data_IF_146251147339
#
_entry.id   IF_146251147339
#
_cell.length_a   1.000
_cell.length_b   1.000
_cell.length_c   1.000
_cell.angle_alpha   90.00
_cell.angle_beta   90.00
_cell.angle_gamma   90.00
#
_symmetry.space_group_name_H-M   'P 1'
#
loop_
_entity.id
_entity.type
_entity.pdbx_description
1 polymer ?
#
# COMPACT_ATOMS: atom_id res chain seq x y z
N UNK A 1 -30.59 -8.49 3.76
CA UNK A 1 -29.41 -7.74 4.02
C UNK A 1 -27.99 -8.06 3.46
N UNK A 2 -27.17 -7.57 3.15
CA UNK A 2 -25.76 -7.51 2.74
C UNK A 2 -24.98 -7.49 3.83
N UNK A 3 -23.84 -8.19 4.09
CA UNK A 3 -23.42 -8.10 4.87
C UNK A 3 -22.65 -6.78 4.52
N UNK A 4 -22.02 -5.79 5.53
CA UNK A 4 -21.04 -4.69 5.50
C UNK A 4 -20.24 -4.65 5.06
N UNK A 5 -19.24 -5.59 4.94
CA UNK A 5 -17.75 -6.09 4.44
C UNK A 5 -17.88 -6.03 3.21
N UNK A 6 -19.37 -6.89 2.31
CA UNK A 6 -19.82 -7.09 1.18
C UNK A 6 -20.16 -5.81 0.52
N UNK A 7 -21.17 -4.74 1.37
CA UNK A 7 -21.11 -3.50 0.68
C UNK A 7 -20.10 -2.67 0.40
N UNK A 8 -19.56 -2.69 1.67
CA UNK A 8 -18.00 -1.97 1.26
C UNK A 8 -17.16 -2.30 -0.08
N UNK A 9 -17.06 -3.40 -0.18
CA UNK A 9 -16.52 -4.09 -1.50
C UNK A 9 -17.40 -4.03 -2.65
N UNK A 10 -18.53 -4.12 -2.73
CA UNK A 10 -19.43 -3.62 -3.83
C UNK A 10 -19.37 -2.21 -4.47
N UNK A 11 -19.32 -1.45 -3.00
CA UNK A 11 -19.48 0.21 -3.36
C UNK A 11 -17.76 0.65 -4.03
N UNK A 12 -16.86 -0.07 -3.06
CA UNK A 12 -15.47 0.54 -4.08
C UNK A 12 -15.36 0.30 -5.16
N UNK A 13 -14.71 1.26 -5.76
CA UNK A 13 -14.18 1.10 -7.65
C UNK A 13 -13.17 1.72 -7.57
N UNK A 14 -12.48 2.19 -8.55
CA UNK A 14 -11.37 2.97 -9.09
C UNK A 14 -11.76 4.32 -9.23
N UNK A 15 -11.91 5.70 -8.77
CA UNK A 15 -12.13 6.79 -9.28
C UNK A 15 -11.21 7.48 -9.91
N UNK A 16 -11.59 8.08 -11.17
CA UNK A 16 -10.83 8.92 -11.78
C UNK A 16 -10.73 10.16 -12.02
N UNK A 17 -11.68 10.90 -11.05
CA UNK A 17 -11.60 12.16 -10.93
C UNK A 17 -11.79 12.43 -9.33
N UNK A 18 -11.28 13.22 -8.66
CA UNK A 18 -11.47 13.69 -7.23
C UNK A 18 -11.64 15.70 -7.35
N UNK A 19 -12.36 15.22 -6.25
CA UNK A 19 -12.42 16.78 -5.86
C UNK A 19 -11.60 17.70 -5.22
N UNK A 20 -10.70 18.15 -5.57
CA UNK A 20 -9.88 18.53 -4.92
C UNK A 20 -9.76 20.26 -4.27
N UNK A 21 -11.07 20.30 -3.42
CA UNK A 21 -11.69 21.10 -2.70
C UNK A 21 -11.94 20.39 -1.11
N UNK A 22 -12.09 18.94 -1.36
CA UNK A 22 -12.13 18.13 -0.42
C UNK A 22 -10.78 17.57 0.42
N UNK A 23 -11.10 17.68 1.09
CA UNK A 23 -9.94 16.69 2.30
C UNK A 23 -10.13 15.87 3.04
N UNK A 24 -9.52 14.81 3.46
CA UNK A 24 -9.77 13.64 4.54
C UNK A 24 -9.46 14.14 5.88
N UNK A 25 -10.55 13.81 6.39
CA UNK A 25 -10.14 14.51 8.37
C UNK A 25 -8.58 13.51 8.85
N UNK A 26 -8.34 14.39 9.53
CA UNK A 26 -7.29 13.98 10.63
C UNK A 26 -7.51 12.64 11.57
N UNK A 27 -8.70 12.48 11.62
CA UNK A 27 -9.31 11.24 12.46
C UNK A 27 -9.32 9.92 11.43
N UNK A 28 -9.73 10.36 9.63
CA UNK A 28 -9.79 9.02 9.00
C UNK A 28 -8.65 8.86 8.40
N UNK A 29 -7.78 9.86 8.20
CA UNK A 29 -6.64 9.92 8.17
C UNK A 29 -5.35 8.71 8.91
N UNK A 30 -5.58 9.35 10.43
CA UNK A 30 -5.05 8.12 11.34
C UNK A 30 -5.61 6.71 11.58
N UNK A 31 -6.87 6.31 11.15
CA UNK A 31 -7.58 5.33 10.96
C UNK A 31 -6.80 4.45 9.56
N UNK A 32 -6.29 5.52 8.56
CA UNK A 32 -5.72 4.80 7.06
C UNK A 32 -4.49 4.04 7.53
N UNK A 33 -3.57 4.96 8.34
CA UNK A 33 -2.86 4.51 9.21
C UNK A 33 -2.02 3.98 9.75
N UNK A 34 -3.41 3.73 11.08
CA UNK A 34 -3.17 2.74 11.92
C UNK A 34 -3.56 1.33 10.99
N UNK A 35 -4.33 1.54 10.26
CA UNK A 35 -4.59 -0.17 9.35
C UNK A 35 -3.28 -0.16 8.70
N UNK A 36 -2.71 0.82 8.01
CA UNK A 36 -1.49 0.62 7.05
C UNK A 36 -0.46 -0.71 8.20
N UNK A 37 -0.08 -0.32 9.12
CA UNK A 37 1.02 -0.56 10.58
C UNK A 37 0.15 -1.71 10.82
N UNK A 38 -1.29 -1.64 10.79
CA UNK A 38 -1.44 -3.39 11.55
C UNK A 38 -1.69 -4.26 10.46
N UNK A 39 -1.54 -4.10 9.49
CA UNK A 39 -1.50 -5.11 7.99
C UNK A 39 -0.40 -6.22 8.24
N UNK A 40 -1.10 -7.12 8.05
CA UNK A 40 -0.30 -8.94 8.25
C UNK A 40 0.67 -8.79 7.28
N UNK A 41 2.01 -9.52 7.36
CA UNK A 41 2.72 -10.07 6.27
C UNK A 41 3.47 -11.45 6.59
N UNK A 42 4.21 -11.86 5.53
CA UNK A 42 4.50 -13.12 5.73
C UNK A 42 5.81 -13.15 6.92
N UNK A 43 5.78 -14.36 7.93
CA UNK A 43 6.45 -14.39 9.22
C UNK A 43 6.92 -12.97 10.14
N UNK A 44 5.41 -12.14 10.02
CA UNK A 44 5.27 -10.52 10.33
C UNK A 44 6.48 -9.64 10.21
N UNK A 45 7.04 -10.36 8.93
CA UNK A 45 8.41 -9.27 8.10
C UNK A 45 8.62 -7.85 8.12
N UNK A 46 7.17 -7.49 7.68
CA UNK A 46 6.91 -5.92 7.38
C UNK A 46 7.86 -5.46 6.57
N UNK A 47 8.03 -6.02 5.33
CA UNK A 47 9.35 -5.32 4.88
C UNK A 47 9.23 -4.23 3.59
N UNK A 48 8.44 -3.49 4.37
CA UNK A 48 7.56 -2.12 3.10
C UNK A 48 7.73 -1.82 4.14
N UNK A 49 7.53 -0.21 3.38
CA UNK A 49 7.35 1.53 4.01
C UNK A 49 6.85 2.21 3.40
N UNK A 50 6.01 3.14 3.65
CA UNK A 50 4.82 3.85 3.63
C UNK A 50 5.17 5.38 3.33
N UNK A 51 5.06 6.28 2.19
CA UNK A 51 5.00 7.48 2.21
C UNK A 51 4.09 8.71 2.33
N UNK A 52 3.56 9.13 3.17
CA UNK A 52 2.50 9.72 2.55
C UNK A 52 2.51 11.07 2.41
N UNK A 53 1.96 11.49 1.23
CA UNK A 53 2.33 12.67 0.72
C UNK A 53 0.51 13.52 0.67
N UNK A 54 0.88 14.68 1.46
CA UNK A 54 -0.28 15.70 1.69
C UNK A 54 -0.47 17.09 1.17
N UNK A 55 1.33 17.56 1.13
CA UNK A 55 1.67 18.83 0.93
C UNK A 55 1.26 19.34 -0.07
N UNK A 56 0.91 20.35 -0.92
CA UNK A 56 1.09 20.76 -2.39
C UNK A 56 2.65 20.39 -2.67
N UNK A 57 3.59 21.03 -2.56
CA UNK A 57 5.08 20.44 -2.92
C UNK A 57 5.24 18.84 -3.16
N UNK A 58 4.71 18.27 -1.88
CA UNK A 58 4.77 16.47 -2.34
C UNK A 58 4.41 16.15 -3.00
N UNK A 59 2.86 16.63 -3.51
CA UNK A 59 2.16 16.35 -4.74
C UNK A 59 2.67 17.32 -5.85
N UNK A 60 3.31 18.18 -5.72
CA UNK A 60 4.27 18.48 -7.20
C UNK A 60 4.93 17.78 -7.82
N UNK A 61 5.56 17.01 -6.43
CA UNK A 61 6.88 15.91 -6.65
C UNK A 61 6.69 14.76 -7.24
N UNK A 62 5.26 14.06 -6.58
CA UNK A 62 4.30 13.22 -7.36
C UNK A 62 4.09 13.52 -8.53
N UNK A 63 3.60 14.73 -8.94
CA UNK A 63 2.98 14.74 -10.32
C UNK A 63 4.58 14.86 -11.31
N UNK A 64 5.50 15.37 -10.88
CA UNK A 64 6.22 15.18 -12.17
C UNK A 64 7.57 14.25 -12.33
N UNK A 65 6.94 12.77 -11.16
CA UNK A 65 6.99 11.30 -11.11
C UNK A 65 6.36 10.45 -12.05
N UNK A 66 5.52 11.09 -13.23
CA UNK A 66 4.69 10.89 -14.04
C UNK A 66 5.26 11.50 -15.69
N UNK A 67 6.12 12.38 -15.35
CA UNK A 67 6.31 13.51 -16.82
C UNK A 67 6.52 12.68 -17.73
N UNK A 68 7.61 11.29 -17.63
CA UNK A 68 8.13 10.38 -18.82
C UNK A 68 7.48 9.39 -19.05
N UNK A 69 6.72 9.06 -17.79
CA UNK A 69 6.13 7.93 -18.39
C UNK A 69 4.58 8.19 -17.23
N UNK A 70 3.69 7.07 -17.53
CA UNK A 70 2.23 6.81 -17.14
C UNK A 70 1.39 8.31 -16.65
N UNK A 71 1.58 9.38 -17.50
CA UNK A 71 1.25 10.77 -17.69
C UNK A 71 -0.14 11.03 -17.25
N UNK A 72 -0.82 10.01 -17.55
CA UNK A 72 -2.58 9.89 -17.10
C UNK A 72 -2.68 10.37 -15.49
N UNK A 73 -1.58 9.47 -15.12
CA UNK A 73 -1.76 9.37 -13.53
C UNK A 73 -1.41 10.64 -12.72
N UNK A 74 -1.38 11.96 -13.43
CA UNK A 74 -0.84 13.12 -12.62
C UNK A 74 -1.99 13.99 -12.62
N UNK A 75 -2.77 13.99 -13.03
CA UNK A 75 -4.16 14.12 -12.76
C UNK A 75 -4.73 13.61 -10.85
N UNK A 76 -4.45 12.65 -10.71
CA UNK A 76 -4.46 12.30 -9.52
C UNK A 76 -3.83 12.08 -8.57
N UNK A 77 -2.43 12.47 -8.97
CA UNK A 77 -1.12 13.10 -7.99
C UNK A 77 -1.75 14.52 -7.48
N UNK A 78 -2.62 15.35 -8.48
CA UNK A 78 -2.99 16.68 -8.04
C UNK A 78 -4.29 17.06 -7.27
N UNK A 79 -5.09 16.65 -7.42
CA UNK A 79 -6.56 16.45 -7.13
C UNK A 79 -6.67 15.34 -5.52
N UNK A 80 -6.10 14.23 -5.52
CA UNK A 80 -6.32 13.45 -4.54
C UNK A 80 -5.86 14.09 -3.39
N UNK A 81 -6.50 14.02 -2.11
CA UNK A 81 -6.74 14.45 -0.72
C UNK A 81 -5.02 14.46 -0.40
N UNK A 82 -4.74 12.65 -0.23
CA UNK A 82 -3.84 12.16 -0.45
C UNK A 82 -3.05 11.26 -1.11
N UNK A 83 -1.71 11.10 -1.16
CA UNK A 83 -1.50 9.95 -1.97
C UNK A 83 -0.13 9.18 -1.45
N UNK A 84 -0.66 7.82 -0.98
CA UNK A 84 0.44 6.96 -0.34
C UNK A 84 1.19 6.13 -0.80
N UNK A 85 2.70 6.17 -0.77
CA UNK A 85 3.37 5.39 -1.90
C UNK A 85 3.54 3.86 -0.74
N UNK A 86 3.33 2.90 -1.30
CA UNK A 86 3.91 1.32 -0.88
C UNK A 86 5.21 0.88 -1.52
N UNK A 87 6.03 1.40 -1.19
CA UNK A 87 7.60 0.72 -1.51
C UNK A 87 7.85 -0.54 0.12
N UNK A 88 8.80 -1.33 -0.74
CA UNK A 88 9.14 -2.65 -0.36
C UNK A 88 10.13 -2.75 -0.30
N UNK A 89 11.40 -3.28 0.51
CA UNK A 89 12.89 -3.72 0.75
C UNK A 89 13.28 -4.49 -0.47
N UNK A 90 13.90 -4.23 -1.58
CA UNK A 90 14.78 -4.86 -2.10
C UNK A 90 15.23 -5.75 -2.11
N UNK A 91 16.23 -5.95 -0.94
CA UNK A 91 17.18 -7.00 -0.20
C UNK A 91 16.79 -6.84 1.59
N UNK A 92 15.58 -7.85 1.49
CA UNK A 92 15.38 -7.72 3.21
C UNK A 92 16.38 -8.64 3.72
N UNK A 93 17.23 -8.49 4.87
CA UNK A 93 18.36 -8.99 5.14
C UNK A 93 17.70 -9.28 6.67
N UNK A 94 18.56 -10.76 7.50
CA UNK A 94 18.54 -10.65 8.54
C UNK A 94 18.30 -9.48 9.84
N UNK A 95 18.94 -8.19 9.40
CA UNK A 95 19.42 -7.13 10.29
C UNK A 95 17.76 -6.52 10.01
N UNK A 96 17.27 -6.71 9.57
CA UNK A 96 15.99 -5.97 8.83
C UNK A 96 14.80 -7.02 9.83
N UNK A 97 14.90 -8.44 9.60
CA UNK A 97 14.00 -9.10 10.82
C UNK A 97 14.82 -8.96 12.25
N UNK A 98 15.56 -8.59 12.58
CA UNK A 98 16.01 -8.32 14.02
C UNK A 98 15.00 -6.92 14.65
N UNK A 99 15.12 -6.41 13.89
CA UNK A 99 13.94 -5.30 14.47
C UNK A 99 12.35 -5.52 14.71
N UNK A 100 12.14 -6.47 13.62
CA UNK A 100 10.69 -7.35 13.61
C UNK A 100 10.91 -7.90 15.45
N UNK A 101 12.50 -8.76 15.44
CA UNK A 101 12.01 -9.37 16.68
C UNK A 101 12.28 -8.43 18.16
N UNK A 102 13.20 -7.39 17.99
CA UNK A 102 13.12 -6.17 18.88
C UNK A 102 11.97 -5.72 19.44
N UNK A 103 10.92 -5.62 18.17
CA UNK A 103 9.41 -4.96 18.40
C UNK A 103 8.54 -6.47 19.49
N UNK A 104 8.80 -6.73 19.03
CA UNK A 104 8.42 -8.20 19.02
C UNK A 104 8.81 -8.30 20.93
N UNK A 105 10.06 -8.56 21.39
CA UNK A 105 9.71 -8.45 22.27
C UNK A 105 9.90 -7.32 23.28
N UNK A 106 9.51 -5.82 22.43
CA UNK A 106 9.92 -4.63 23.83
C UNK A 106 7.60 -5.23 24.05
N UNK A 107 7.09 -5.50 22.74
CA UNK A 107 5.62 -5.86 22.75
C UNK A 107 5.05 -7.03 23.75
N UNK A 108 5.83 -7.71 24.61
CA UNK A 108 5.74 -9.03 25.08
C UNK A 108 5.33 -10.22 24.62
N UNK A 109 5.75 -10.56 23.40
CA UNK A 109 5.39 -11.22 22.49
C UNK A 109 6.71 -12.30 22.57
N UNK A 110 7.96 -11.89 22.14
CA UNK A 110 8.80 -13.01 22.20
C UNK A 110 9.98 -12.87 24.38
N UNK A 111 10.44 -13.46 24.50
CA UNK A 111 11.24 -12.99 25.76
C UNK A 111 12.87 -13.13 24.88
N UNK A 112 13.32 -11.68 25.71
CA UNK A 112 14.47 -11.21 25.27
C UNK A 112 15.55 -12.56 25.04
N UNK A 113 15.60 -13.61 26.34
CA UNK A 113 16.14 -14.72 26.25
C UNK A 113 16.00 -15.74 25.33
N UNK A 114 14.87 -15.88 24.24
CA UNK A 114 14.84 -16.67 23.32
C UNK A 114 14.95 -15.61 21.40
N UNK A 115 15.67 -14.42 21.68
CA UNK A 115 15.60 -13.50 21.26
C UNK A 115 16.23 -14.99 19.20
N UNK A 116 17.36 -15.57 19.79
CA UNK A 116 18.10 -16.44 18.82
C UNK A 116 16.99 -17.59 18.35
N UNK A 117 16.44 -18.21 19.05
CA UNK A 117 15.32 -19.05 18.83
C UNK A 117 14.28 -18.50 17.72
N UNK A 118 14.20 -16.85 18.00
CA UNK A 118 13.27 -16.22 17.04
C UNK A 118 13.20 -15.62 15.65
N UNK A 119 15.02 -15.88 15.23
CA UNK A 119 15.10 -15.72 14.22
C UNK A 119 15.05 -17.13 13.59
N UNK A 120 14.50 -18.53 13.99
CA UNK A 120 14.10 -19.72 13.25
C UNK A 120 13.75 -19.29 12.05
N UNK A 121 12.51 -18.37 12.72
CA UNK A 121 11.57 -17.62 11.23
C UNK A 121 11.85 -17.22 10.15
N UNK A 122 13.37 -16.57 10.08
CA UNK A 122 14.04 -16.07 8.83
C UNK A 122 15.07 -17.07 8.00
N UNK A 123 14.77 -18.18 7.96
CA UNK A 123 14.83 -19.68 7.48
C UNK A 123 13.82 -19.22 6.12
N UNK A 124 12.61 -18.88 6.36
CA UNK A 124 11.77 -18.26 5.09
C UNK A 124 11.79 -17.21 4.25
N UNK A 125 13.10 -16.28 4.60
CA UNK A 125 13.43 -15.24 3.91
C UNK A 125 14.10 -16.13 3.08
N UNK A 126 15.18 -17.24 3.80
CA UNK A 126 16.32 -17.53 2.33
C UNK A 126 15.38 -18.51 1.32
N UNK A 127 14.38 -19.04 1.74
CA UNK A 127 14.07 -19.90 0.55
C UNK A 127 13.42 -18.93 0.12
N UNK A 128 13.04 -17.57 -0.13
CA UNK A 128 12.63 -16.98 -0.89
C UNK A 128 13.75 -15.66 -1.31
N UNK A 129 14.98 -16.00 -1.50
CA UNK A 129 16.13 -15.55 -1.99
C UNK A 129 17.08 -16.05 -3.10
N UNK A 130 16.88 -15.29 -4.38
CA UNK A 130 17.28 -16.22 -5.20
C UNK A 130 19.01 -16.38 -5.03
N UNK A 131 20.05 -16.47 -6.11
CA UNK A 131 21.05 -17.04 -6.12
C UNK A 131 21.98 -15.78 -6.14
N UNK A 132 21.34 -14.50 -6.83
CA UNK A 132 22.13 -13.69 -6.73
C UNK A 132 21.61 -12.65 -5.27
N UNK A 133 21.45 -13.26 -4.62
CA UNK A 133 20.53 -12.85 -2.75
C UNK A 133 19.82 -11.98 -3.05
N UNK A 134 18.93 -12.11 -3.60
CA UNK A 134 17.71 -10.85 -4.05
C UNK A 134 16.27 -12.02 -3.78
N UNK A 135 15.40 -11.31 -3.14
CA UNK A 135 14.14 -11.36 -2.46
C UNK A 135 13.03 -10.49 -2.74
N UNK A 136 13.18 -9.64 -3.50
CA UNK A 136 12.25 -8.22 -3.70
C UNK A 136 11.00 -8.87 -4.56
N UNK A 137 11.16 -10.12 -4.81
CA UNK A 137 9.66 -10.77 -5.39
C UNK A 137 8.62 -11.02 -4.11
N UNK A 138 9.15 -11.40 -2.96
CA UNK A 138 8.30 -12.08 -1.85
C UNK A 138 8.21 -10.52 -0.84
N UNK A 139 9.11 -9.91 -1.26
CA UNK A 139 8.53 -8.42 -0.34
C UNK A 139 7.98 -7.58 -1.14
N UNK A 140 7.83 -7.75 -2.28
CA UNK A 140 6.89 -7.08 -2.74
C UNK A 140 5.16 -7.99 -2.53
N UNK A 141 5.90 -8.95 -2.48
CA UNK A 141 3.92 -9.39 -2.66
C UNK A 141 3.83 -9.04 -1.42
N UNK A 142 4.30 -8.75 -0.18
CA UNK A 142 3.51 -8.65 1.16
C UNK A 142 3.54 -7.03 1.23
N UNK A 143 3.74 -6.29 0.45
CA UNK A 143 2.83 -4.66 0.05
C UNK A 143 1.60 -4.69 -0.66
N UNK A 144 1.43 -5.40 -1.71
CA UNK A 144 0.17 -5.73 -1.66
C UNK A 144 -0.93 -6.29 -0.97
N UNK A 145 -0.19 -6.96 0.09
CA UNK A 145 -0.94 -7.48 1.06
C UNK A 145 -1.73 -6.16 2.16
N UNK A 146 -0.74 -4.98 2.42
CA UNK A 146 -0.64 -4.14 2.83
C UNK A 146 -1.99 -2.86 2.36
N UNK A 147 -1.78 -2.93 0.63
CA UNK A 147 -2.69 -2.29 -0.28
C UNK A 147 -3.72 -2.62 -0.27
N UNK A 148 -4.74 -4.15 -0.24
CA UNK A 148 -5.66 -4.76 -0.11
C UNK A 148 -6.33 -4.15 1.15
N UNK A 149 -5.60 -4.80 2.50
CA UNK A 149 -6.16 -4.10 3.81
C UNK A 149 -6.43 -2.55 3.62
N UNK A 150 -5.54 -1.17 2.90
CA UNK A 150 -5.58 -0.06 3.01
C UNK A 150 -7.05 0.05 2.04
N UNK A 151 -7.31 0.09 1.24
CA UNK A 151 -8.02 0.16 0.38
C UNK A 151 -9.31 -0.59 0.83
N UNK A 152 -9.57 -1.76 1.11
CA UNK A 152 -10.68 -1.66 1.88
C UNK A 152 -11.09 -0.79 3.34
N UNK A 153 -10.43 -0.71 4.27
CA UNK A 153 -10.19 0.52 4.88
C UNK A 153 -10.90 1.87 4.89
N UNK A 154 -10.52 2.53 3.16
CA UNK A 154 -10.29 3.34 2.57
C UNK A 154 -12.15 3.11 2.59
N UNK A 155 -12.67 2.39 2.01
CA UNK A 155 -13.86 1.95 1.52
C UNK A 155 -14.62 2.04 2.57
N UNK A 156 -14.30 1.27 3.75
CA UNK A 156 -15.50 1.59 5.09
C UNK A 156 -15.63 2.43 5.74
N UNK A 157 -14.52 3.63 5.37
CA UNK A 157 -14.74 4.99 5.91
C UNK A 157 -15.52 5.84 5.14
N UNK A 158 -16.35 5.36 3.52
CA UNK A 158 -16.57 6.12 2.78
C UNK A 158 -15.30 7.15 1.68
N UNK A 159 -14.61 6.49 1.52
CA UNK A 159 -13.88 7.21 0.98
C UNK A 159 -13.45 6.91 -0.66
N UNK A 160 -12.88 6.99 -1.63
CA UNK A 160 -12.28 6.86 -3.03
C UNK A 160 -11.44 6.54 -3.03
N UNK A 161 -10.78 5.94 -3.62
CA UNK A 161 -9.43 5.76 -3.60
C UNK A 161 -8.91 4.99 -5.44
N UNK A 162 -7.76 5.39 -5.68
CA UNK A 162 -7.33 4.74 -7.04
C UNK A 162 -5.56 4.01 -6.81
N UNK A 163 -5.82 2.64 -6.82
CA UNK A 163 -4.12 2.29 -6.77
C UNK A 163 -3.65 1.92 -8.15
N UNK A 164 -2.49 3.17 -8.42
CA UNK A 164 -1.11 3.31 -9.71
C UNK A 164 -0.11 2.02 -9.75
N UNK A 165 -0.51 1.11 -10.50
CA UNK A 165 0.56 0.26 -9.92
C UNK A 165 1.76 1.32 -11.50
N UNK A 166 0.88 1.98 -12.44
CA UNK A 166 1.92 2.48 -13.84
C UNK A 166 2.86 3.82 -12.71
N UNK A 167 4.06 3.79 -11.79
CA UNK A 167 4.36 4.35 -11.04
C UNK A 167 6.03 4.12 -11.80
N UNK A 168 6.75 5.18 -12.49
CA UNK A 168 8.17 5.13 -12.74
C UNK A 168 9.21 4.88 -11.28
N UNK A 169 9.47 3.77 -11.30
CA UNK A 169 10.48 3.67 -10.17
C UNK A 169 11.42 4.22 -9.90
N UNK A 170 12.26 4.61 -10.97
CA UNK A 170 13.61 5.36 -10.72
C UNK A 170 13.33 6.47 -10.72
N UNK A 171 12.50 7.78 -11.33
CA UNK A 171 12.38 9.20 -11.18
C UNK A 171 11.54 9.06 -9.73
N UNK A 172 10.86 8.32 -9.09
CA UNK A 172 10.22 7.85 -7.75
C UNK A 172 11.14 8.11 -7.14
N UNK A 173 12.02 6.85 -7.09
CA UNK A 173 13.66 6.91 -6.34
C UNK A 173 14.28 8.14 -6.33
N UNK A 174 14.20 9.04 -7.27
CA UNK A 174 15.18 10.31 -7.28
C UNK A 174 14.28 11.07 -6.78
N UNK A 175 13.69 11.39 -6.92
CA UNK A 175 12.19 12.98 -5.99
C UNK A 175 11.81 12.57 -4.45
N UNK A 176 11.88 11.34 -4.38
CA UNK A 176 11.48 10.73 -2.95
C UNK A 176 13.03 10.03 -2.19
N UNK A 177 14.21 10.38 -2.33
CA UNK A 177 15.26 9.64 -2.10
C UNK A 177 15.31 9.46 -0.32
N UNK A 178 15.14 10.44 -0.05
CA UNK A 178 15.04 10.31 1.51
C UNK A 178 14.13 10.28 2.29
N UNK A 179 12.82 10.23 1.92
CA UNK A 179 11.86 9.68 2.24
C UNK A 179 11.18 7.83 2.31
N UNK A 180 12.09 7.58 0.55
CA UNK A 180 12.07 6.03 0.61
C UNK A 180 13.37 5.42 1.55
N UNK A 181 14.14 6.01 1.45
CA UNK A 181 15.69 5.75 2.46
C UNK A 181 16.03 4.02 1.97
N UNK A 182 16.16 4.14 0.44
CA UNK A 182 16.45 2.57 -0.01
C UNK A 182 15.35 2.15 -0.37
N UNK A 183 14.23 2.13 -0.16
CA UNK A 183 12.90 1.52 -0.72
C UNK A 183 12.41 1.66 -2.13
N UNK A 184 11.67 0.43 -2.50
CA UNK A 184 11.45 0.79 -4.20
C UNK A 184 10.28 0.76 -4.28
N UNK A 185 9.57 1.82 -4.33
CA UNK A 185 8.00 2.09 -4.70
C UNK A 185 7.33 1.36 -5.88
N UNK A 186 6.52 0.82 -5.10
CA UNK A 186 5.78 -0.76 -6.11
C UNK A 186 4.69 0.09 -6.93
N UNK A 187 3.48 0.64 -5.88
CA UNK A 187 2.01 1.05 -6.16
C UNK A 187 1.58 2.36 -5.15
N UNK A 188 1.53 3.24 -5.92
CA UNK A 188 1.00 4.43 -5.08
C UNK A 188 -0.46 4.28 -5.38
N UNK A 189 -1.74 4.78 -3.88
CA UNK A 189 -3.07 4.96 -3.49
C UNK A 189 -2.63 6.24 -3.62
N UNK A 190 -3.84 6.84 -4.53
CA UNK A 190 -4.41 8.22 -4.50
C UNK A 190 -5.86 7.44 -3.67
N UNK A 191 -6.28 8.77 -2.78
CA UNK A 191 -7.04 8.89 -1.83
C UNK A 191 -8.11 10.34 -1.34
N UNK A 192 -8.91 10.04 -1.47
CA UNK A 192 -9.96 11.24 -1.78
C UNK A 192 -11.48 11.14 -1.46
N UNK A 193 -12.22 12.02 -2.24
CA UNK A 193 -13.88 12.01 -2.45
C UNK A 193 -13.54 12.20 -3.74
N UNK A 194 -14.44 11.52 -4.67
CA UNK A 194 -14.92 11.55 -6.43
C UNK A 194 -15.08 12.81 -6.53
N UNK A 195 -15.10 13.22 -7.59
CA UNK A 195 -15.57 14.68 -8.83
C UNK A 195 -17.01 13.70 -9.19
N UNK A 196 -18.26 14.22 -8.69
CA UNK A 196 -19.53 13.53 -8.85
C UNK A 196 -19.41 13.39 -10.74
N UNK A 197 -19.01 14.88 -11.88
CA UNK A 197 -19.46 15.23 -12.20
C UNK A 197 -18.50 14.74 -13.39
N UNK A 198 -17.06 14.26 -13.12
CA UNK A 198 -16.12 14.10 -13.68
C UNK A 198 -16.12 13.14 -13.97
N UNK A 199 -16.32 11.94 -12.78
CA UNK A 199 -15.69 10.55 -12.46
C UNK A 199 -16.23 9.65 -13.13
N UNK A 200 -16.53 9.61 -14.67
CA UNK A 200 -17.10 8.58 -15.39
C UNK A 200 -17.33 6.94 -14.78
N UNK A 201 -16.26 6.78 -13.99
CA UNK A 201 -16.04 5.58 -13.71
C UNK A 201 -17.60 5.01 -12.48
N UNK A 202 -17.78 6.55 -11.49
CA UNK A 202 -18.32 5.89 -10.07
C UNK A 202 -19.94 5.53 -10.91
N UNK A 203 -20.38 5.54 -12.24
CA UNK A 203 -21.91 5.29 -12.59
C UNK A 203 -21.55 3.80 -13.06
N UNK A 204 -20.70 3.04 -12.98
CA UNK A 204 -20.45 1.64 -13.96
C UNK A 204 -20.47 0.58 -12.89
N UNK A 205 -21.22 -0.65 -13.71
CA UNK A 205 -21.87 -1.20 -12.85
C UNK A 205 -20.19 -2.06 -12.44
N UNK A 206 -20.39 -3.03 -11.35
CA UNK A 206 -18.97 -3.51 -10.72
C UNK A 206 -19.21 -5.20 -11.45
N UNK A 207 -17.93 -4.84 -12.36
CA UNK A 207 -17.49 -6.25 -13.15
C UNK A 207 -16.65 -6.77 -12.56
N UNK A 208 -17.39 -8.67 -12.23
CA UNK A 208 -15.79 -9.70 -11.80
C UNK A 208 -16.33 -10.82 -12.50
N UNK A 209 -15.39 -12.06 -12.61
CA UNK A 209 -15.82 -13.10 -13.17
C UNK A 209 -16.98 -14.01 -12.56
N UNK A 210 -17.44 -14.92 -12.91
CA UNK A 210 -18.18 -15.62 -12.26
C UNK A 210 -17.49 -16.60 -11.07
N UNK A 211 -18.23 -16.91 -9.89
CA UNK A 211 -17.66 -17.30 -8.62
C UNK A 211 -17.14 -18.50 -8.81
N UNK A 212 -17.54 -18.89 -9.32
CA UNK A 212 -17.26 -20.76 -9.78
C UNK A 212 -16.25 -20.75 -10.58
N UNK A 213 -15.48 -19.93 -11.41
CA UNK A 213 -14.55 -19.18 -12.37
C UNK A 213 -13.09 -19.17 -11.63
N UNK A 214 -13.24 -18.59 -10.48
CA UNK A 214 -12.07 -17.91 -9.61
C UNK A 214 -12.32 -18.75 -7.93
N UNK A 215 -13.23 -19.86 -7.56
CA UNK A 215 -13.29 -20.38 -6.44
C UNK A 215 -13.56 -21.96 -6.62
N UNK A 216 -12.85 -22.75 -6.33
CA UNK A 216 -13.51 -23.99 -6.23
C UNK A 216 -13.24 -24.48 -4.64
N UNK A 217 -14.53 -25.23 -4.02
CA UNK A 217 -14.09 -25.66 -2.68
C UNK A 217 -14.30 -27.41 -2.87
N UNK A 218 -13.59 -28.24 -2.38
CA UNK A 218 -13.15 -29.44 -2.15
C UNK A 218 -13.31 -30.05 -1.06
#
# INVERSE_FOLDING_TARGET
MTHPIISDLQRRYTSKRYDASKHISQADLAVILEALRLSPSSINSQPWKFVVIESEQGKQRLHDSFANKFQFNQVHAKAASHTILFAYNPSYKRADYEKVIDADIANGRTKAENKEQAFGAFAFVDLNTDEQGVNAAWTKAQTYIALGNTMHTVARLGLDSTPMEGVDKDLLGELFADELGGYVCEVALAIGYHEPEQDYNAALPKSRLDKDAVITVV
#
